data_IF_530838377617
#
_entry.id   IF_530838377617
#
_cell.length_a   1.000
_cell.length_b   1.000
_cell.length_c   1.000
_cell.angle_alpha   90.00
_cell.angle_beta   90.00
_cell.angle_gamma   90.00
#
_symmetry.space_group_name_H-M   'P 1'
#
loop_
_entity.id
_entity.type
_entity.pdbx_description
1 polymer ?
#
# COMPACT_ATOMS: atom_id res chain seq x y z
N UNK A 1 -8.29 4.61 10.45
CA UNK A 1 -7.28 4.09 9.68
C UNK A 1 -6.25 5.25 10.52
N UNK A 2 -6.34 6.88 10.90
CA UNK A 2 -5.60 7.26 11.83
C UNK A 2 -4.98 6.15 13.05
N UNK A 3 -6.23 5.59 13.79
CA UNK A 3 -5.77 4.80 15.09
C UNK A 3 -4.79 3.78 15.01
N UNK A 4 -4.64 3.29 13.49
CA UNK A 4 -3.64 2.44 13.48
C UNK A 4 -2.52 2.62 12.39
N UNK A 5 -2.34 3.98 12.84
CA UNK A 5 -0.85 4.81 12.65
C UNK A 5 -0.72 4.50 10.96
N UNK A 6 -1.50 4.85 10.41
CA UNK A 6 -1.77 5.29 9.09
C UNK A 6 -1.84 6.19 8.46
N UNK A 7 -0.23 6.80 7.74
CA UNK A 7 -0.47 8.24 7.71
C UNK A 7 0.22 8.60 6.27
N UNK A 8 -0.33 10.00 5.64
CA UNK A 8 0.88 10.04 4.43
C UNK A 8 1.86 9.90 4.13
N UNK A 9 2.87 10.08 4.82
CA UNK A 9 4.11 9.78 4.98
C UNK A 9 4.28 8.34 4.68
N UNK A 10 3.52 7.48 5.41
CA UNK A 10 4.09 6.34 5.22
C UNK A 10 3.27 5.71 4.33
N UNK A 11 1.88 6.38 3.31
CA UNK A 11 1.92 5.98 2.71
C UNK A 11 2.66 6.51 1.00
N UNK A 12 3.31 7.39 1.02
CA UNK A 12 4.37 8.09 0.52
C UNK A 12 5.60 7.08 0.21
N UNK A 13 6.04 6.50 1.42
CA UNK A 13 7.19 6.42 1.65
C UNK A 13 7.11 4.49 0.66
N UNK A 14 5.86 3.81 1.08
CA UNK A 14 5.29 2.22 0.35
C UNK A 14 5.07 2.68 -0.90
N UNK A 15 4.67 3.33 -1.55
CA UNK A 15 4.53 4.28 -2.85
C UNK A 15 6.32 4.31 -3.64
N UNK A 16 7.27 5.08 -2.86
CA UNK A 16 8.12 5.63 -2.95
C UNK A 16 9.13 3.97 -3.16
N UNK A 17 9.18 3.25 -2.23
CA UNK A 17 9.69 2.37 -1.91
C UNK A 17 8.96 0.77 -1.40
N UNK A 18 8.29 -0.16 -2.37
CA UNK A 18 7.31 -0.94 -2.14
C UNK A 18 7.98 -2.55 -1.47
N UNK A 19 7.94 -3.10 -0.73
CA UNK A 19 8.36 -4.42 -0.27
C UNK A 19 7.99 -5.60 -1.28
N UNK A 20 6.91 -5.24 -1.88
CA UNK A 20 6.08 -5.81 -2.90
C UNK A 20 5.04 -5.02 -3.74
N UNK A 21 4.91 -5.02 -5.04
CA UNK A 21 4.28 -4.26 -5.99
C UNK A 21 3.11 -5.73 -6.79
N UNK A 22 1.98 -6.07 -6.63
CA UNK A 22 1.25 -6.79 -7.05
C UNK A 22 0.25 -6.54 -7.82
N UNK A 23 0.16 -6.87 -9.54
CA UNK A 23 -0.32 -6.52 -10.79
C UNK A 23 -1.84 -6.50 -10.35
N UNK A 24 -2.89 -5.46 -10.09
CA UNK A 24 -4.03 -6.02 -9.69
C UNK A 24 -5.26 -6.54 -10.92
N UNK A 25 -6.31 -6.16 -10.50
CA UNK A 25 -7.43 -6.27 -12.48
C UNK A 25 -7.61 -5.15 -12.40
N UNK A 26 -7.44 -4.97 -14.35
CA UNK A 26 -7.64 -4.01 -14.86
C UNK A 26 -6.51 -2.89 -15.36
N UNK A 27 -5.16 -3.31 -14.86
CA UNK A 27 -4.27 -2.61 -14.97
C UNK A 27 -3.77 -1.94 -13.44
N UNK A 28 -4.24 -1.68 -12.55
CA UNK A 28 -4.23 -1.50 -11.33
C UNK A 28 -2.96 -2.23 -10.50
N UNK A 29 -2.26 -1.29 -9.80
CA UNK A 29 -1.00 -2.12 -9.02
C UNK A 29 -1.46 -1.78 -7.57
N UNK A 30 -0.86 -3.04 -6.89
CA UNK A 30 -0.87 -2.72 -5.26
C UNK A 30 0.68 -2.98 -5.12
N UNK A 31 0.68 -1.53 -4.39
CA UNK A 31 1.88 -1.64 -3.50
C UNK A 31 2.08 -2.10 -1.76
N UNK A 32 2.63 -3.06 -1.54
CA UNK A 32 2.56 -3.30 -0.20
C UNK A 32 4.21 -2.67 0.44
N UNK A 33 4.18 -2.68 2.10
CA UNK A 33 4.90 -2.16 2.93
C UNK A 33 4.80 -2.41 4.27
N UNK A 34 5.97 -2.44 5.35
CA UNK A 34 5.79 -2.63 6.68
C UNK A 34 4.20 -1.33 7.08
N UNK A 35 3.38 -1.48 8.18
CA UNK A 35 2.74 -0.42 8.66
C UNK A 35 3.40 -0.59 10.10
N UNK A 36 3.16 -1.76 10.69
CA UNK A 36 3.82 -1.83 11.66
C UNK A 36 4.41 -3.35 11.68
N UNK A 37 4.99 -3.66 13.17
CA UNK A 37 5.28 -5.48 13.12
C UNK A 37 4.63 -6.67 12.49
N UNK A 38 3.03 -5.90 12.64
CA UNK A 38 2.22 -7.24 12.62
C UNK A 38 1.07 -7.02 11.44
N UNK A 39 1.32 -4.67 11.13
CA UNK A 39 0.45 -5.11 9.82
C UNK A 39 1.30 -4.77 8.91
N UNK A 40 0.34 -5.31 7.43
CA UNK A 40 0.91 -4.11 6.42
C UNK A 40 -0.03 -2.87 5.66
N UNK A 41 0.77 -2.07 4.90
CA UNK A 41 -0.17 -0.80 4.34
C UNK A 41 -0.27 -1.54 3.05
N UNK A 42 -1.02 -1.69 2.40
CA UNK A 42 -1.72 -1.80 0.91
C UNK A 42 -2.39 -0.42 0.06
N UNK A 43 -1.55 -0.60 -0.84
CA UNK A 43 -1.95 0.68 -1.47
C UNK A 43 -2.21 0.83 -3.04
N UNK A 44 -3.81 0.38 -3.05
CA UNK A 44 -4.38 0.47 -4.44
C UNK A 44 -3.83 1.92 -5.42
N UNK A 45 -3.56 1.22 -6.32
CA UNK A 45 -3.05 2.80 -7.23
C UNK A 45 -2.89 2.65 -9.02
N UNK A 46 -3.51 3.31 -9.90
CA UNK A 46 -3.23 3.53 -10.88
C UNK A 46 -2.08 4.64 -11.25
N UNK A 47 -0.81 3.82 -12.01
CA UNK A 47 0.09 4.80 -12.82
C UNK A 47 0.33 5.10 -14.09
N UNK A 48 0.04 6.06 -14.57
CA UNK A 48 0.27 6.55 -15.90
C UNK A 48 1.60 8.03 -15.59
N UNK A 49 0.78 9.20 -16.04
CA UNK A 49 2.15 10.25 -16.00
C UNK A 49 1.90 11.01 -14.28
N UNK A 50 0.57 10.01 -13.59
CA UNK A 50 0.90 10.58 -12.03
C UNK A 50 0.43 9.25 -11.57
N UNK A 51 0.17 9.39 -10.07
CA UNK A 51 -0.01 8.04 -8.98
C UNK A 51 -1.21 8.48 -8.59
N UNK A 52 -2.16 7.77 -8.72
CA UNK A 52 -3.37 8.11 -8.42
C UNK A 52 -3.69 7.07 -7.11
N UNK A 53 -4.14 7.36 -6.00
CA UNK A 53 -4.25 6.21 -4.81
C UNK A 53 -5.63 6.50 -4.71
N UNK A 54 -6.12 5.06 -5.21
CA UNK A 54 -7.34 4.28 -4.99
C UNK A 54 -7.62 3.90 -3.36
N UNK A 55 -7.20 3.72 -3.16
CA UNK A 55 -8.08 2.56 -1.60
C UNK A 55 -6.42 2.39 -1.29
N UNK A 56 -6.35 3.09 0.23
CA UNK A 56 -5.24 2.33 1.27
C UNK A 56 -6.03 1.72 2.36
N UNK A 57 -5.62 0.67 2.59
CA UNK A 57 -5.90 0.02 4.03
C UNK A 57 -4.52 -0.98 4.55
N UNK A 58 -4.90 -0.86 5.53
CA UNK A 58 -4.16 -2.17 6.60
C UNK A 58 -4.49 -4.10 6.22
N UNK A 59 -3.93 -4.53 6.33
CA UNK A 59 -3.62 -5.67 6.50
C UNK A 59 -2.81 -6.37 7.34
N UNK A 60 -3.64 -7.72 7.43
CA UNK A 60 -2.38 -8.57 8.83
C UNK A 60 -1.42 -9.19 7.66
N UNK A 61 -0.35 -9.35 8.41
CA UNK A 61 1.24 -9.79 7.36
C UNK A 61 0.86 -11.07 7.28
N UNK A 62 0.54 -11.82 8.33
CA UNK A 62 0.23 -13.36 7.92
C UNK A 62 -0.33 -13.54 7.00
N UNK A 63 -1.27 -12.68 6.27
CA UNK A 63 -2.16 -13.36 5.20
C UNK A 63 -1.59 -13.42 3.89
N UNK A 64 -0.11 -12.55 3.80
CA UNK A 64 0.73 -12.37 2.50
C UNK A 64 2.05 -12.69 2.73
N UNK A 65 2.29 -13.42 3.98
CA UNK A 65 3.52 -13.90 3.74
C UNK A 65 3.14 -15.48 3.81
#
# INVERSE_FOLDING_TARGET
>A
LKNLGVTKEKVLKVLSNPQKIVRGYRGRKIAQGLLTWELLLRIVYEEDDKILVITVYPCKRERYE
#
